data_IF_896646590942
#
_entry.id   IF_896646590942
#
_cell.length_a   1.000
_cell.length_b   1.000
_cell.length_c   1.000
_cell.angle_alpha   90.00
_cell.angle_beta   90.00
_cell.angle_gamma   90.00
#
_symmetry.space_group_name_H-M   'P 1'
#
loop_
_entity.id
_entity.type
_entity.pdbx_description
1 polymer ?
#
# COMPACT_ATOMS: atom_id res chain seq x y z
N UNK A 1 -17.03 15.33 7.15
CA UNK A 1 -15.83 13.93 7.37
C UNK A 1 -15.00 14.30 6.02
N UNK A 2 -13.96 15.08 6.10
CA UNK A 2 -13.43 15.83 5.15
C UNK A 2 -12.06 15.32 4.85
N UNK A 3 -11.40 14.93 3.19
CA UNK A 3 -10.09 14.73 2.78
C UNK A 3 -9.32 15.29 3.82
N UNK A 4 -9.01 16.33 4.62
CA UNK A 4 -8.20 16.88 5.74
C UNK A 4 -8.02 16.00 6.80
N UNK A 5 -8.41 15.36 7.00
CA UNK A 5 -8.66 14.30 8.31
C UNK A 5 -7.49 12.92 8.11
N UNK A 6 -7.10 12.71 6.84
CA UNK A 6 -6.47 11.72 6.33
C UNK A 6 -5.18 12.15 5.54
N UNK A 7 -4.96 13.52 5.69
CA UNK A 7 -3.24 14.00 5.39
C UNK A 7 -2.99 14.36 6.74
N UNK A 8 -3.58 14.24 8.32
CA UNK A 8 -3.06 14.72 9.73
C UNK A 8 -2.73 13.63 10.37
N UNK A 9 -3.26 12.18 9.73
CA UNK A 9 -3.08 11.17 10.62
C UNK A 9 -1.88 10.30 10.10
N UNK A 10 -0.90 9.72 11.13
CA UNK A 10 -0.02 9.00 10.68
C UNK A 10 0.95 8.41 10.21
N UNK A 11 1.69 9.63 9.43
CA UNK A 11 2.91 9.66 8.67
C UNK A 11 3.90 7.98 8.90
N UNK A 12 4.44 7.68 7.74
CA UNK A 12 5.10 7.11 7.07
C UNK A 12 5.36 5.98 5.71
N UNK A 13 4.30 5.99 4.72
CA UNK A 13 4.55 5.09 3.88
C UNK A 13 5.61 5.67 2.92
N UNK A 14 6.91 5.47 2.44
CA UNK A 14 8.07 5.75 1.51
C UNK A 14 8.35 7.44 1.66
N UNK A 15 8.34 7.78 2.84
CA UNK A 15 8.36 9.11 3.24
C UNK A 15 9.70 9.79 2.44
N UNK A 16 10.49 9.78 1.34
CA UNK A 16 11.53 10.34 1.97
C UNK A 16 11.42 11.55 2.74
N UNK A 17 12.31 11.32 3.69
CA UNK A 17 12.04 12.04 5.20
C UNK A 17 12.61 13.53 5.27
N UNK A 18 13.54 13.51 3.94
CA UNK A 18 14.26 15.06 4.13
C UNK A 18 12.97 16.36 3.67
N UNK A 19 12.09 16.00 2.51
CA UNK A 19 10.76 17.22 1.84
C UNK A 19 9.79 16.42 1.68
N UNK A 20 8.60 17.40 2.30
CA UNK A 20 7.58 17.25 2.23
C UNK A 20 6.83 17.55 1.29
N UNK A 21 6.88 16.85 0.52
CA UNK A 21 6.46 16.37 -1.44
C UNK A 21 6.13 15.38 -1.70
N UNK A 22 4.48 15.82 -1.85
CA UNK A 22 4.02 14.75 -2.58
C UNK A 22 4.51 14.44 -3.67
N UNK A 23 4.89 13.20 -4.23
CA UNK A 23 5.35 12.47 -5.69
C UNK A 23 3.76 11.91 -5.87
N UNK A 24 4.15 11.53 -7.28
CA UNK A 24 3.03 11.29 -8.33
C UNK A 24 3.40 9.02 -7.92
N UNK A 25 2.26 8.39 -7.38
CA UNK A 25 2.17 7.27 -7.42
C UNK A 25 2.64 6.71 -9.19
N UNK A 26 3.62 6.12 -8.70
CA UNK A 26 3.84 4.84 -10.27
C UNK A 26 3.09 3.91 -10.54
N UNK A 27 3.42 3.23 -10.98
CA UNK A 27 2.66 1.62 -11.20
C UNK A 27 3.04 0.37 -10.31
N UNK A 28 4.58 0.93 -8.68
CA UNK A 28 4.90 0.03 -8.08
C UNK A 28 5.30 1.54 -7.03
N UNK A 29 5.13 0.58 -5.62
CA UNK A 29 5.64 0.87 -4.62
C UNK A 29 6.31 0.13 -4.42
N UNK A 30 7.59 0.42 -3.07
CA UNK A 30 8.05 -0.77 -2.31
C UNK A 30 8.14 -0.21 -0.70
N UNK A 31 7.92 -1.17 -0.26
CA UNK A 31 7.31 -1.23 1.23
C UNK A 31 8.73 -1.89 1.82
N UNK A 32 9.67 -1.12 2.55
CA UNK A 32 10.62 -2.36 3.76
C UNK A 32 9.93 -2.34 5.01
N UNK A 33 10.60 -4.06 5.72
CA UNK A 33 10.16 -4.16 7.04
C UNK A 33 8.21 -4.33 6.72
N UNK A 34 7.81 -5.10 5.53
CA UNK A 34 6.79 -5.58 5.30
C UNK A 34 6.49 -6.87 5.88
N UNK A 35 8.03 -7.81 6.17
CA UNK A 35 7.55 -9.05 6.30
C UNK A 35 9.16 -9.31 7.33
N UNK A 36 9.05 -10.45 7.96
CA UNK A 36 10.27 -11.15 8.46
C UNK A 36 10.22 -12.18 7.98
N UNK A 37 11.46 -12.63 7.63
CA UNK A 37 11.77 -14.12 7.50
C UNK A 37 13.03 -14.87 8.22
N UNK A 38 12.06 -15.42 8.80
CA UNK A 38 12.72 -16.63 10.08
C UNK A 38 12.84 -18.31 9.31
N UNK A 39 13.28 -19.23 10.81
CA UNK A 39 13.29 -20.82 10.34
C UNK A 39 11.70 -21.06 10.12
N UNK A 40 10.83 -20.61 10.23
CA UNK A 40 9.13 -21.14 9.95
C UNK A 40 8.55 -19.90 8.90
N UNK A 41 9.88 -19.86 8.10
CA UNK A 41 9.02 -19.05 6.78
C UNK A 41 9.18 -17.44 7.05
N UNK A 42 8.09 -16.88 6.39
CA UNK A 42 7.68 -15.74 5.68
C UNK A 42 6.75 -15.52 7.21
N UNK A 43 7.16 -13.94 7.85
CA UNK A 43 5.44 -13.66 8.60
C UNK A 43 5.25 -12.24 8.02
N UNK A 44 4.17 -11.61 8.16
CA UNK A 44 3.91 -10.66 8.13
C UNK A 44 4.14 -9.31 9.66
N UNK A 45 4.66 -8.08 9.21
CA UNK A 45 5.07 -7.05 10.29
C UNK A 45 3.52 -6.41 10.90
N UNK A 46 3.50 -6.66 11.82
CA UNK A 46 1.84 -5.79 12.38
C UNK A 46 2.24 -3.99 12.59
N UNK A 47 1.71 -3.51 12.24
CA UNK A 47 1.98 -1.83 12.81
C UNK A 47 1.76 -1.36 11.09
N UNK A 48 3.00 -0.09 11.26
CA UNK A 48 2.15 1.20 10.56
C UNK A 48 2.25 1.19 9.30
N UNK A 49 3.20 -0.38 8.62
CA UNK A 49 3.41 -0.65 6.99
C UNK A 49 2.18 -1.38 6.71
N UNK A 50 1.39 -2.06 7.30
CA UNK A 50 0.44 -2.84 7.22
C UNK A 50 -0.65 -1.44 7.04
N UNK A 51 -0.91 -0.93 8.30
CA UNK A 51 -2.21 0.19 8.54
C UNK A 51 -2.17 1.04 6.85
N UNK A 52 -1.43 1.47 7.07
CA UNK A 52 -1.24 2.60 5.55
C UNK A 52 -1.03 1.43 4.06
N UNK A 53 -1.04 0.03 4.21
CA UNK A 53 -1.35 -1.05 2.97
C UNK A 53 -2.83 -0.91 2.84
N UNK A 54 -3.63 -0.90 4.39
CA UNK A 54 -4.67 -1.06 4.12
C UNK A 54 -5.24 0.07 4.02
N UNK A 55 -5.10 1.23 4.01
CA UNK A 55 -5.43 2.59 3.91
C UNK A 55 -5.52 3.04 2.21
N UNK A 56 -4.44 2.24 1.84
CA UNK A 56 -4.40 2.39 0.34
C UNK A 56 -5.48 1.35 -0.60
N UNK A 57 -5.55 0.43 0.09
CA UNK A 57 -6.67 -0.68 -0.45
C UNK A 57 -7.76 0.10 -0.64
N UNK A 58 -8.26 1.34 0.70
CA UNK A 58 -9.47 1.33 0.86
C UNK A 58 -9.66 2.60 -0.33
N UNK A 59 -8.27 3.27 -0.40
CA UNK A 59 -8.56 4.57 -1.29
C UNK A 59 -9.05 4.14 -2.47
N UNK A 60 -8.62 2.87 -3.16
CA UNK A 60 -8.79 2.29 -4.32
C UNK A 60 -9.93 1.71 -4.37
N UNK A 61 -10.67 1.37 -3.10
CA UNK A 61 -12.17 1.24 -3.47
C UNK A 61 -12.73 2.13 -3.52
N UNK A 62 -12.69 3.60 -2.92
CA UNK A 62 -13.14 4.84 -2.96
C UNK A 62 -12.96 4.73 -4.18
N UNK A 63 -12.49 4.72 -5.08
CA UNK A 63 -12.40 5.50 -6.86
C UNK A 63 -12.90 4.50 -7.73
N UNK A 64 -12.52 3.14 -7.25
CA UNK A 64 -13.43 1.90 -8.27
C UNK A 64 -14.89 2.14 -7.63
N UNK A 65 -15.46 2.71 -6.71
CA UNK A 65 -17.08 2.64 -6.70
C UNK A 65 -17.14 1.72 -5.75
N UNK A 66 -16.25 0.35 -5.52
CA UNK A 66 -16.43 -0.62 -4.44
C UNK A 66 -16.32 -0.57 -3.17
N UNK A 67 -17.73 -1.25 -2.47
CA UNK A 67 -17.43 -1.03 -0.67
C UNK A 67 -15.96 -1.24 -0.76
N UNK A 68 -16.06 -0.01 0.81
CA UNK A 68 -14.83 -0.73 1.57
C UNK A 68 -14.66 -1.75 2.07
N UNK A 69 -13.65 -2.80 2.12
CA UNK A 69 -13.90 -4.08 2.89
C UNK A 69 -13.52 -3.24 4.57
N UNK A 70 -14.18 -4.60 4.74
CA UNK A 70 -14.27 -4.29 6.28
C UNK A 70 -13.29 -4.85 7.27
N UNK A 71 -12.66 -4.42 8.32
CA UNK A 71 -11.45 -4.88 8.94
C UNK A 71 -11.02 -6.51 9.25
N UNK A 72 -12.06 -6.77 8.53
CA UNK A 72 -12.23 -8.54 9.10
C UNK A 72 -11.61 -9.13 7.58
N UNK A 73 -11.30 -8.78 6.47
CA UNK A 73 -11.42 -8.68 4.88
C UNK A 73 -10.02 -7.56 4.21
N UNK A 74 -9.75 -7.28 4.93
CA UNK A 74 -8.61 -6.34 4.16
C UNK A 74 -7.65 -7.04 3.60
N UNK A 75 -6.40 -6.37 3.18
CA UNK A 75 -5.03 -6.94 2.50
C UNK A 75 -4.46 -7.48 3.52
N UNK A 76 -4.61 -7.08 4.68
CA UNK A 76 -3.32 -7.80 5.44
C UNK A 76 -3.84 -8.63 6.22
N UNK A 77 -5.19 -8.97 6.35
CA UNK A 77 -5.72 -10.54 6.79
C UNK A 77 -5.37 -11.27 5.51
N UNK A 78 -5.72 -11.17 4.16
CA UNK A 78 -5.64 -11.79 3.24
C UNK A 78 -4.17 -12.20 2.61
N UNK A 79 -3.19 -11.08 2.93
CA UNK A 79 -1.53 -11.44 2.28
C UNK A 79 -1.32 -12.46 3.72
N UNK A 80 -1.54 -12.06 5.24
CA UNK A 80 -0.97 -12.96 6.47
C UNK A 80 -1.87 -14.48 6.24
N UNK A 81 -2.72 -14.92 5.69
CA UNK A 81 -3.50 -16.07 5.38
C UNK A 81 -2.70 -16.84 4.49
N UNK A 82 -2.46 -15.83 3.09
CA UNK A 82 -1.25 -16.40 2.23
C UNK A 82 -0.23 -16.54 2.69
N UNK A 83 0.23 -15.99 3.44
CA UNK A 83 1.62 -16.05 3.70
C UNK A 83 2.04 -17.65 4.48
N UNK A 84 0.71 -18.11 5.23
CA UNK A 84 0.71 -18.85 6.46
C UNK A 84 0.30 -20.22 5.66
N UNK A 85 -0.35 -20.15 4.61
CA UNK A 85 -0.67 -21.31 3.65
C UNK A 85 -0.05 -21.74 3.16
N UNK A 86 0.92 -21.01 1.89
CA UNK A 86 1.43 -21.19 1.15
C UNK A 86 3.18 -20.75 1.30
N UNK A 87 3.83 -21.41 2.58
CA UNK A 87 5.27 -21.85 2.85
C UNK A 87 5.89 -21.75 1.95
N UNK A 88 6.78 -20.95 1.34
CA UNK A 88 8.35 -20.70 0.66
C UNK A 88 7.68 -19.88 -1.12
N UNK A 89 6.42 -19.71 -1.35
CA UNK A 89 5.77 -18.37 -1.96
C UNK A 89 6.21 -17.52 -1.40
N UNK A 90 6.84 -16.46 -2.76
CA UNK A 90 7.46 -15.24 -2.86
C UNK A 90 6.43 -14.04 -3.00
N UNK A 91 4.69 -14.74 -3.26
CA UNK A 91 4.15 -13.60 -4.30
C UNK A 91 2.85 -14.13 -4.20
N UNK A 92 1.65 -12.75 -4.05
CA UNK A 92 0.65 -13.21 -3.63
C UNK A 92 0.18 -11.98 -4.78
N UNK A 93 -1.26 -12.59 -5.00
CA UNK A 93 -1.84 -11.49 -6.17
C UNK A 93 -3.42 -11.12 -5.86
N UNK A 94 -4.11 -10.47 -6.45
CA UNK A 94 -5.77 -10.41 -5.91
C UNK A 94 -5.86 -9.08 -7.15
N UNK A 95 -7.37 -8.92 -6.85
CA UNK A 95 -7.92 -7.68 -7.74
C UNK A 95 -6.78 -6.83 -7.85
N UNK A 96 -6.55 -6.14 -7.20
CA UNK A 96 -5.84 -4.73 -6.75
C UNK A 96 -4.44 -4.62 -6.40
N UNK A 97 -3.83 -5.91 -6.48
CA UNK A 97 -2.27 -5.99 -5.95
C UNK A 97 -1.96 -6.84 -6.67
N UNK A 98 -0.70 -7.13 -6.89
CA UNK A 98 0.16 -7.62 -7.06
C UNK A 98 1.70 -7.73 -5.87
N UNK A 99 1.82 -8.11 -4.99
CA UNK A 99 2.67 -8.55 -3.93
C UNK A 99 3.77 -9.05 -4.04
N UNK A 100 4.89 -8.97 -4.56
CA UNK A 100 6.44 -10.12 -4.08
C UNK A 100 6.97 -9.79 -2.79
N UNK A 101 7.17 -10.63 -1.95
CA UNK A 101 7.94 -10.01 -0.92
C UNK A 101 9.04 -10.98 -0.58
N UNK A 102 10.21 -10.62 -0.32
CA UNK A 102 11.44 -10.60 -0.44
C UNK A 102 12.18 -11.09 1.25
N UNK A 103 13.13 -11.89 1.76
CA UNK A 103 13.67 -12.17 2.65
C UNK A 103 14.49 -11.03 3.42
N UNK A 104 14.87 -9.88 2.93
CA UNK A 104 15.38 -9.10 3.50
C UNK A 104 14.32 -7.84 3.52
N UNK A 105 13.17 -8.42 4.11
CA UNK A 105 11.79 -7.78 4.76
C UNK A 105 10.89 -6.71 3.94
N UNK A 106 11.64 -6.56 2.22
CA UNK A 106 10.79 -5.70 1.57
C UNK A 106 9.57 -6.65 0.89
N UNK A 107 8.70 -5.78 0.43
CA UNK A 107 7.78 -5.92 -0.92
C UNK A 107 7.73 -4.91 -1.60
N UNK A 108 7.38 -5.84 -2.69
CA UNK A 108 7.34 -4.85 -3.80
C UNK A 108 5.89 -5.23 -4.32
N UNK A 109 5.20 -3.57 -4.40
CA UNK A 109 3.75 -3.71 -4.31
C UNK A 109 3.07 -2.86 -5.63
N UNK A 110 2.64 -3.69 -6.77
CA UNK A 110 2.46 -3.72 -8.14
C UNK A 110 0.77 -3.09 -8.08
N UNK A 111 0.45 -2.32 -8.15
CA UNK A 111 -1.18 -2.05 -9.00
C UNK A 111 -1.53 -2.32 -10.06
N UNK A 112 -2.45 -3.23 -10.08
CA UNK A 112 -3.05 -4.04 -11.16
C UNK A 112 -4.37 -3.08 -11.82
N UNK A 113 -4.54 -1.92 -11.18
CA UNK A 113 -5.78 -0.75 -11.82
C UNK A 113 -5.20 0.37 -11.62
N UNK A 114 -4.38 0.80 -12.61
CA UNK A 114 -3.13 1.66 -13.65
C UNK A 114 -4.06 3.10 -13.10
N UNK A 115 -5.72 2.74 -13.89
CA UNK A 115 -6.40 3.83 -14.26
C UNK A 115 -7.10 4.17 -12.77
N UNK A 116 -6.82 3.47 -11.62
CA UNK A 116 -7.06 4.43 -10.36
C UNK A 116 -6.42 4.96 -9.20
N UNK A 117 -5.23 5.19 -10.27
CA UNK A 117 -3.70 5.28 -9.72
C UNK A 117 -3.76 6.88 -10.54
N UNK A 118 -3.93 6.66 -11.50
CA UNK A 118 -3.89 7.97 -12.27
C UNK A 118 -4.82 9.24 -11.73
N UNK A 119 -5.90 8.83 -11.60
CA UNK A 119 -7.79 9.24 -10.60
C UNK A 119 -6.87 9.72 -9.09
N UNK A 120 -6.12 9.12 -8.57
CA UNK A 120 -5.54 9.35 -7.39
C UNK A 120 -4.61 10.66 -7.31
N UNK A 121 -3.39 10.27 -8.56
CA UNK A 121 -2.38 11.23 -8.93
C UNK A 121 -3.02 12.48 -9.50
N UNK A 122 -4.22 12.69 -10.14
CA UNK A 122 -5.00 13.68 -10.80
C UNK A 122 -5.66 14.85 -9.55
N UNK A 123 -6.16 13.96 -8.38
CA UNK A 123 -6.30 14.67 -7.03
C UNK A 123 -5.00 15.19 -6.60
N UNK A 124 -4.17 14.29 -6.34
CA UNK A 124 -2.32 15.12 -5.81
C UNK A 124 -2.19 16.35 -6.60
N UNK A 125 -2.56 16.30 -8.11
CA UNK A 125 -2.19 17.28 -8.77
C UNK A 125 -3.05 18.71 -8.64
N UNK A 126 -3.89 18.68 -8.41
CA UNK A 126 -5.03 19.90 -8.24
C UNK A 126 -4.84 20.05 -6.62
N UNK A 127 -4.83 19.20 -5.91
CA UNK A 127 -4.44 19.80 -4.11
C UNK A 127 -2.95 20.46 -3.77
N UNK A 128 -2.25 19.77 -4.48
CA UNK A 128 -0.58 20.03 -4.34
C UNK A 128 -0.02 20.65 -5.68
N UNK A 129 -0.65 21.85 -6.35
CA UNK A 129 0.09 22.30 -7.49
C UNK A 129 1.65 22.16 -7.79
N UNK A 130 2.27 22.84 -6.74
CA UNK A 130 4.02 22.99 -6.53
C UNK A 130 4.11 21.71 -6.56
N UNK A 131 3.67 20.04 -7.06
CA UNK A 131 4.64 19.23 -6.77
C UNK A 131 4.75 18.90 -8.50
N UNK A 132 4.28 19.14 -9.34
CA UNK A 132 4.59 18.68 -10.66
C UNK A 132 5.72 19.44 -11.35
N UNK A 133 6.27 20.32 -10.48
CA UNK A 133 7.41 21.06 -10.76
C UNK A 133 8.54 20.77 -10.85
N UNK A 134 8.96 19.78 -11.63
CA UNK A 134 10.53 19.42 -11.75
C UNK A 134 10.58 18.83 -13.51
#
# INVERSE_FOLDING_TARGET
>A
MLLTDLLHGNTQLSWNYKTNCPCKFGSKIIVNNLVRWDRWGFHLITGQQTDRLVDLERMLHLFSGKPIPDNRENITIRLDGHIQSVQGKERYEDEMFIIKYFKKGSAHITFKRLELIDRINDIIARYFPSVLSA
#
